data_IF_221133694378
#
_entry.id   IF_221133694378
#
_cell.length_a   1.000
_cell.length_b   1.000
_cell.length_c   1.000
_cell.angle_alpha   90.00
_cell.angle_beta   90.00
_cell.angle_gamma   90.00
#
_symmetry.space_group_name_H-M   'P 1'
#
loop_
_entity.id
_entity.type
_entity.pdbx_description
1 polymer ?
#
# COMPACT_ATOMS: atom_id res chain seq x y z
N UNK A 1 36.88 19.38 -18.38
CA UNK A 1 36.66 17.72 -19.20
C UNK A 1 35.49 17.38 -18.30
N UNK A 2 34.14 17.19 -19.04
CA UNK A 2 32.94 17.06 -18.89
C UNK A 2 33.02 15.35 -18.77
N UNK A 3 32.60 14.79 -17.32
CA UNK A 3 32.60 13.43 -17.60
C UNK A 3 31.42 12.91 -16.55
N UNK A 4 29.75 13.40 -17.06
CA UNK A 4 28.76 12.72 -16.97
C UNK A 4 28.90 11.12 -16.68
N UNK A 5 28.69 10.41 -15.46
CA UNK A 5 28.24 9.12 -15.64
C UNK A 5 26.97 9.30 -15.03
N UNK A 6 25.91 8.94 -15.83
CA UNK A 6 24.69 8.84 -15.52
C UNK A 6 23.88 7.90 -14.32
N UNK A 7 23.41 8.24 -13.09
CA UNK A 7 23.46 8.14 -12.20
C UNK A 7 22.44 6.86 -12.53
N UNK A 8 23.06 4.95 -13.11
CA UNK A 8 22.24 4.39 -13.30
C UNK A 8 21.34 4.32 -11.60
N UNK A 9 20.13 4.70 -12.23
CA UNK A 9 18.83 4.19 -11.69
C UNK A 9 18.80 2.51 -11.13
N UNK A 10 19.10 2.26 -10.24
CA UNK A 10 18.84 0.73 -10.30
C UNK A 10 17.02 0.32 -10.27
N UNK A 11 17.74 -0.86 -11.34
CA UNK A 11 16.60 -1.65 -11.76
C UNK A 11 15.90 -2.47 -10.53
N UNK A 12 14.72 -1.97 -10.91
CA UNK A 12 13.95 -2.82 -9.60
C UNK A 12 13.77 -3.65 -8.99
N UNK A 13 14.90 -4.53 -8.65
CA UNK A 13 15.19 -5.46 -7.89
C UNK A 13 14.17 -6.30 -7.73
N UNK A 14 13.31 -7.45 -8.08
CA UNK A 14 12.14 -8.28 -8.82
C UNK A 14 12.40 -9.56 -7.37
N UNK A 15 13.77 -9.78 -6.28
CA UNK A 15 13.78 -10.67 -5.86
C UNK A 15 13.17 -10.61 -4.25
N UNK A 16 13.01 -9.68 -3.88
CA UNK A 16 11.98 -9.85 -2.55
C UNK A 16 10.89 -8.88 -2.31
N UNK A 17 10.00 -9.49 -2.81
CA UNK A 17 8.18 -9.10 -2.55
C UNK A 17 7.64 -9.16 -1.18
N UNK A 18 8.89 -8.59 -0.31
CA UNK A 18 8.43 -8.59 1.21
C UNK A 18 8.13 -7.24 1.62
N UNK A 19 8.71 -6.43 1.41
CA UNK A 19 8.06 -4.70 1.38
C UNK A 19 9.07 -3.78 1.16
N UNK A 20 9.10 -2.75 0.34
CA UNK A 20 9.39 -2.17 0.01
C UNK A 20 9.60 -0.56 0.65
N UNK A 21 9.98 0.22 0.71
CA UNK A 21 10.08 1.33 1.07
C UNK A 21 10.01 2.17 -0.26
N UNK A 22 8.96 3.13 -0.56
CA UNK A 22 9.15 4.21 -1.85
C UNK A 22 8.82 5.12 -1.22
N UNK A 23 9.87 5.98 -2.08
CA UNK A 23 10.06 7.42 -1.63
C UNK A 23 9.00 8.43 -2.96
N UNK A 24 8.94 9.52 -2.15
CA UNK A 24 8.19 10.65 -3.25
C UNK A 24 8.31 10.76 -4.73
N UNK A 25 9.47 10.31 -5.18
CA UNK A 25 9.39 10.14 -6.61
C UNK A 25 9.20 9.15 -7.06
N UNK A 26 8.79 8.62 -5.97
CA UNK A 26 8.42 6.74 -7.30
C UNK A 26 7.14 6.78 -6.87
N UNK A 27 6.04 7.58 -6.45
CA UNK A 27 4.45 7.28 -6.30
C UNK A 27 4.18 6.56 -7.16
N UNK A 28 4.36 6.83 -8.12
CA UNK A 28 3.69 6.34 -9.62
C UNK A 28 3.31 4.57 -9.26
N UNK A 29 4.18 4.23 -8.62
CA UNK A 29 4.13 2.45 -8.36
C UNK A 29 2.82 2.43 -7.37
N UNK A 30 2.39 3.35 -6.83
CA UNK A 30 1.20 3.32 -5.90
C UNK A 30 0.05 3.40 -6.33
N UNK A 31 -0.24 3.94 -8.08
CA UNK A 31 -1.15 4.30 -8.73
C UNK A 31 -1.73 2.88 -9.14
N UNK A 32 -2.92 2.57 -8.01
CA UNK A 32 -3.90 1.34 -8.37
C UNK A 32 -5.32 1.79 -8.31
N UNK A 33 -5.95 0.58 -8.47
CA UNK A 33 -7.28 1.24 -8.35
C UNK A 33 -7.70 0.96 -7.03
N UNK A 34 -7.30 0.28 -6.58
CA UNK A 34 -7.40 -0.47 -4.86
C UNK A 34 -6.35 -0.10 -3.98
N UNK A 35 -6.36 0.55 -2.78
CA UNK A 35 -5.05 1.03 -1.59
C UNK A 35 -5.75 0.11 -0.86
N UNK A 36 -4.91 -1.09 0.12
CA UNK A 36 -5.33 -1.72 0.90
C UNK A 36 -4.26 -0.90 2.07
N UNK A 37 -4.74 -0.40 2.78
CA UNK A 37 -3.66 -0.26 4.25
C UNK A 37 -4.07 -0.62 5.06
N UNK A 38 -2.81 -1.69 5.83
CA UNK A 38 -2.43 -2.14 6.59
C UNK A 38 -2.25 -1.67 8.29
N UNK A 39 -3.18 -2.01 9.14
CA UNK A 39 -3.32 -1.21 9.89
C UNK A 39 -2.43 -2.07 11.57
N UNK A 40 -1.14 -1.60 11.56
CA UNK A 40 -0.96 -2.12 13.17
C UNK A 40 -1.37 -1.64 14.54
N UNK A 41 -2.01 -2.27 15.38
CA UNK A 41 -2.46 -1.53 16.12
C UNK A 41 -1.16 -1.37 17.16
N UNK A 42 -1.45 -0.22 17.87
CA UNK A 42 0.37 0.23 18.77
C UNK A 42 1.32 -0.42 18.19
N UNK A 43 1.31 -0.24 17.10
CA UNK A 43 2.61 0.42 16.11
C UNK A 43 2.96 1.22 15.22
N UNK A 44 4.08 1.13 14.42
CA UNK A 44 4.25 2.33 13.67
C UNK A 44 3.06 2.80 12.48
N UNK A 45 2.57 1.86 11.98
CA UNK A 45 1.67 2.06 11.39
C UNK A 45 0.07 2.08 11.72
N UNK A 46 0.29 2.41 13.13
CA UNK A 46 -1.44 2.81 13.86
C UNK A 46 -2.73 3.82 12.77
N UNK A 47 -3.47 3.76 13.43
CA UNK A 47 -4.70 4.45 13.01
C UNK A 47 -4.29 6.08 13.05
N UNK A 48 -3.33 6.44 13.88
CA UNK A 48 -3.11 7.92 14.11
C UNK A 48 -2.10 8.40 13.03
N UNK A 49 -1.04 7.25 12.61
CA UNK A 49 0.33 7.88 11.49
C UNK A 49 -0.87 7.60 10.09
N UNK A 50 -2.12 6.80 10.03
CA UNK A 50 -2.62 6.64 8.60
C UNK A 50 -3.97 7.59 8.55
N UNK A 51 -4.07 8.36 9.90
CA UNK A 51 -4.60 9.66 9.52
C UNK A 51 -4.07 10.96 9.26
N UNK A 52 -2.90 11.03 9.93
CA UNK A 52 -1.72 11.94 9.10
C UNK A 52 -1.16 11.80 8.16
N UNK A 53 -1.42 10.47 7.48
CA UNK A 53 -1.24 10.13 6.29
C UNK A 53 -1.84 11.01 5.14
N UNK A 54 -3.64 10.63 5.54
CA UNK A 54 -4.74 11.32 4.85
C UNK A 54 -4.85 12.63 4.96
N UNK A 55 -3.77 13.71 5.14
CA UNK A 55 -3.96 14.93 5.44
C UNK A 55 -2.49 15.37 4.31
N UNK A 56 -1.94 14.48 3.90
CA UNK A 56 -0.60 14.75 3.12
C UNK A 56 -1.51 14.85 1.32
N UNK A 57 -1.31 16.36 1.12
CA UNK A 57 -1.97 16.68 -0.61
C UNK A 57 -1.39 15.91 -1.41
N UNK A 58 -0.40 14.52 -1.61
CA UNK A 58 0.07 13.93 -2.44
C UNK A 58 -0.66 12.41 -2.28
N UNK A 59 -1.00 12.39 -0.55
CA UNK A 59 -1.81 11.14 -0.86
C UNK A 59 -3.44 11.34 -1.50
N UNK A 60 -4.44 12.45 -1.71
CA UNK A 60 -5.07 12.62 -2.38
C UNK A 60 -4.99 12.39 -3.98
N UNK A 61 -3.70 12.58 -4.72
CA UNK A 61 -3.58 12.14 -5.69
C UNK A 61 -3.89 10.96 -6.18
N UNK A 62 -3.40 9.86 -5.58
CA UNK A 62 -3.41 8.49 -5.28
C UNK A 62 -5.01 8.32 -5.97
N UNK A 63 -5.43 7.40 -7.50
CA UNK A 63 -6.05 6.83 -7.82
C UNK A 63 -6.90 6.02 -7.03
N UNK A 64 -6.89 5.34 -6.29
CA UNK A 64 -7.89 4.68 -5.41
C UNK A 64 -8.41 5.70 -4.27
N UNK A 65 -7.51 6.76 -3.63
CA UNK A 65 -7.58 7.72 -2.53
C UNK A 65 -9.00 8.13 -3.09
N UNK A 66 -8.38 9.36 -4.20
CA UNK A 66 -9.19 9.88 -4.85
C UNK A 66 -10.94 9.41 -5.93
N UNK A 67 -10.83 7.71 -5.62
CA UNK A 67 -12.10 7.02 -5.76
C UNK A 67 -12.95 6.70 -4.61
N UNK A 68 -12.08 7.20 -4.09
CA UNK A 68 -12.60 6.29 -2.64
C UNK A 68 -12.39 4.72 -2.47
N UNK A 69 -11.57 4.47 -3.13
CA UNK A 69 -10.96 2.75 -2.90
C UNK A 69 -10.04 2.40 -2.08
N UNK A 70 -10.23 2.98 -0.69
CA UNK A 70 -9.01 2.29 0.03
C UNK A 70 -9.54 1.90 1.22
N UNK A 71 -9.22 1.07 1.57
CA UNK A 71 -9.85 -0.15 2.68
C UNK A 71 -8.81 -0.88 3.73
N UNK A 72 -9.07 -0.38 4.93
CA UNK A 72 -7.96 -0.67 5.93
C UNK A 72 -8.49 -2.08 6.57
N UNK A 73 -6.95 -2.56 6.43
CA UNK A 73 -7.09 -4.00 7.08
C UNK A 73 -6.01 -4.23 8.23
N UNK A 74 -7.01 -4.88 9.22
CA UNK A 74 -6.17 -4.93 10.50
C UNK A 74 -4.90 -5.93 10.28
N UNK A 75 -3.40 -6.14 10.31
CA UNK A 75 -2.48 -6.52 10.29
C UNK A 75 -2.23 -7.36 11.02
N UNK A 76 -2.24 -8.47 10.87
CA UNK A 76 -2.13 -9.86 11.51
C UNK A 76 -0.47 -10.01 11.61
N UNK A 77 0.03 -9.10 11.16
CA UNK A 77 1.44 -9.90 11.00
C UNK A 77 2.28 -10.30 12.44
N UNK A 78 1.62 -10.12 13.60
CA UNK A 78 2.24 -10.86 15.15
C UNK A 78 1.46 -12.38 15.25
N UNK A 79 0.64 -12.69 14.06
CA UNK A 79 -0.50 -14.19 14.35
C UNK A 79 -0.51 -15.32 14.27
N UNK A 80 0.70 -15.33 13.40
CA UNK A 80 1.28 -16.62 12.71
C UNK A 80 0.44 -16.75 11.60
N UNK A 81 -0.09 -18.49 11.58
CA UNK A 81 -0.87 -18.86 10.35
C UNK A 81 -2.49 -18.58 10.53
N UNK A 82 -2.89 -17.98 11.87
CA UNK A 82 -4.29 -17.79 12.15
C UNK A 82 -4.70 -16.06 11.63
N UNK A 83 -3.34 -15.23 12.14
CA UNK A 83 -3.13 -13.75 11.31
C UNK A 83 -3.20 -14.23 9.44
N UNK A 84 -2.86 -15.17 9.56
CA UNK A 84 -2.67 -14.87 7.63
C UNK A 84 -4.13 -15.58 6.97
N UNK A 85 -4.88 -16.65 7.53
CA UNK A 85 -5.91 -16.82 7.31
C UNK A 85 -7.23 -15.91 7.18
N UNK A 86 -6.93 -14.88 8.34
CA UNK A 86 -7.62 -13.68 8.68
C UNK A 86 -7.62 -12.59 7.22
N UNK A 87 -6.24 -12.36 7.25
CA UNK A 87 -5.90 -11.73 5.91
C UNK A 87 -6.61 -11.71 4.68
N UNK A 88 -6.39 -13.13 4.50
CA UNK A 88 -6.69 -13.99 3.30
C UNK A 88 -8.68 -13.70 3.02
N UNK A 89 -8.97 -14.31 4.11
CA UNK A 89 -10.72 -13.72 4.10
C UNK A 89 -10.99 -12.67 3.87
N UNK A 90 -10.62 -11.58 4.53
CA UNK A 90 -10.68 -10.15 4.04
C UNK A 90 -10.26 -9.55 3.18
N UNK A 91 -9.53 -10.12 2.20
CA UNK A 91 -8.44 -10.20 0.90
C UNK A 91 -9.87 -10.75 -0.05
N UNK A 92 -10.19 -11.92 0.58
CA UNK A 92 -11.62 -12.47 -0.58
C UNK A 92 -12.71 -11.82 -0.11
N UNK A 93 -13.36 -11.23 0.76
CA UNK A 93 -14.47 -10.52 1.52
C UNK A 93 -14.25 -8.85 0.37
N UNK A 94 -13.33 -8.24 0.59
CA UNK A 94 -13.27 -7.08 -0.51
C UNK A 94 -13.04 -7.26 -1.35
N UNK A 95 -12.66 -8.63 -2.31
CA UNK A 95 -12.40 -8.97 -3.98
C UNK A 95 -14.08 -9.31 -3.82
N UNK A 96 -14.70 -9.99 -3.47
CA UNK A 96 -16.29 -9.90 -3.65
C UNK A 96 -17.38 -8.61 -3.56
N UNK A 97 -16.68 -7.89 -2.76
CA UNK A 97 -17.15 -6.42 -2.65
C UNK A 97 -17.19 -5.96 -4.27
N UNK A 98 -15.79 -5.38 -4.32
CA UNK A 98 -15.85 -4.95 -5.77
C UNK A 98 -16.25 -5.94 -7.16
N UNK A 99 -16.39 -7.27 -6.90
CA UNK A 99 -16.98 -7.63 -8.33
C UNK A 99 -18.64 -7.38 -8.03
N UNK A 100 -19.09 -6.90 -6.93
CA UNK A 100 -20.18 -6.93 -7.16
C UNK A 100 -21.16 -5.08 -7.44
N UNK A 101 -19.79 -4.41 -7.15
CA UNK A 101 -20.28 -3.17 -7.76
C UNK A 101 -19.96 -2.66 -9.27
N UNK A 102 -19.05 -3.73 -9.37
CA UNK A 102 -18.79 -3.57 -11.02
C UNK A 102 -19.54 -4.54 -11.79
N UNK A 103 -21.01 -5.48 -11.37
CA UNK A 103 -21.77 -6.51 -11.89
C UNK A 103 -22.96 -5.63 -12.23
#
# INVERSE_FOLDING_TARGET
>A
MDSSSPASNPEPDEGDNRLREVSYERLDVLAADVMVRLVVPGGEFDEATLAALAEDPLYEEFPAVASGQVVDVDSFAGQGYAGMNALADELERLVAELNTIAG
#
